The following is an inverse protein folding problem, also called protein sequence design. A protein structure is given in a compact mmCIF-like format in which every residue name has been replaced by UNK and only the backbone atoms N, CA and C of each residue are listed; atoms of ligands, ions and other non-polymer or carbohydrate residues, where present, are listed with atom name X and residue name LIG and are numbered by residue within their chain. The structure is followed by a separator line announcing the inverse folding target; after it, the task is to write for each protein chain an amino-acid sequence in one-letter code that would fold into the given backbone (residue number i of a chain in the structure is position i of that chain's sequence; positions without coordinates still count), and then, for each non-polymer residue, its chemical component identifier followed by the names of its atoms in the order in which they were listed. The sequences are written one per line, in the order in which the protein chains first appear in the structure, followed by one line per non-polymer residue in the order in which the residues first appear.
data_IF_842029175175
#
_entry.id   IF_842029175175
#
_cell.length_a   1.000
_cell.length_b   1.000
_cell.length_c   1.000
_cell.angle_alpha   90.00
_cell.angle_beta   90.00
_cell.angle_gamma   90.00
#
_symmetry.space_group_name_H-M   'P 1'
#
loop_
_entity.id
_entity.type
_entity.pdbx_description
1 polymer ?
#
# COMPACT_ATOMS: atom_id res chain seq x y z
N UNK A 1 -20.12 -13.48 -15.16
CA UNK A 1 -19.51 -13.27 -13.83
C UNK A 1 -20.06 -12.36 -12.92
N UNK A 2 -21.24 -12.92 -11.91
CA UNK A 2 -21.48 -12.12 -11.04
C UNK A 2 -19.93 -11.61 -9.72
N UNK A 3 -20.27 -10.25 -9.33
CA UNK A 3 -19.34 -9.57 -8.92
C UNK A 3 -19.38 -10.05 -7.32
N UNK A 4 -18.80 -11.02 -7.32
CA UNK A 4 -18.58 -11.67 -5.66
C UNK A 4 -17.86 -10.91 -4.95
N UNK A 5 -18.38 -10.53 -3.79
CA UNK A 5 -17.48 -10.09 -2.42
C UNK A 5 -16.04 -10.32 -2.26
N UNK A 6 -14.99 -9.32 -2.12
CA UNK A 6 -13.93 -9.43 -1.81
C UNK A 6 -13.87 -10.49 -0.99
N UNK A 7 -13.04 -12.00 -1.13
CA UNK A 7 -12.80 -13.03 0.24
C UNK A 7 -11.29 -12.77 0.43
N UNK A 8 -11.29 -12.19 2.30
CA UNK A 8 -10.10 -12.89 2.79
C UNK A 8 -10.18 -14.02 3.18
N UNK A 9 -8.90 -14.40 2.92
CA UNK A 9 -8.41 -16.11 2.98
C UNK A 9 -7.82 -15.93 4.41
N UNK A 10 -7.91 -16.57 5.17
CA UNK A 10 -7.29 -17.03 7.00
C UNK A 10 -6.41 -18.14 6.63
N UNK A 11 -5.31 -17.51 6.95
CA UNK A 11 -4.12 -18.59 6.24
C UNK A 11 -3.98 -19.72 7.16
N UNK A 12 -4.67 -19.69 8.49
CA UNK A 12 -4.42 -21.24 9.65
C UNK A 12 -5.69 -21.48 9.29
N UNK A 13 -6.98 -21.09 8.39
CA UNK A 13 -8.00 -22.32 8.25
C UNK A 13 -8.23 -22.86 7.15
N UNK A 14 -7.29 -22.57 6.04
CA UNK A 14 -7.45 -23.03 4.68
C UNK A 14 -5.96 -23.51 3.88
N UNK A 15 -6.07 -24.36 3.27
CA UNK A 15 -4.62 -24.49 2.90
C UNK A 15 -4.55 -23.87 1.93
N UNK A 16 -3.93 -22.50 1.75
CA UNK A 16 -4.10 -21.41 0.81
C UNK A 16 -2.50 -20.27 1.16
N UNK A 17 -1.40 -21.26 2.07
CA UNK A 17 -0.25 -20.63 2.36
C UNK A 17 0.23 -19.79 0.98
N UNK A 18 0.53 -21.57 -0.43
CA UNK A 18 1.09 -21.02 -1.39
C UNK A 18 0.75 -20.27 -2.25
N UNK A 19 -0.79 -19.79 -2.28
CA UNK A 19 -0.97 -18.49 -3.01
C UNK A 19 -1.11 -17.26 -1.65
N UNK A 20 -0.03 -17.03 -1.10
CA UNK A 20 0.11 -15.94 -0.04
C UNK A 20 0.37 -14.82 -0.85
N UNK A 21 0.36 -13.48 -0.46
CA UNK A 21 0.82 -12.50 -1.33
C UNK A 21 2.03 -11.72 -0.29
N UNK A 22 3.29 -11.22 -0.61
CA UNK A 22 4.00 -10.71 0.11
C UNK A 22 3.54 -8.93 0.87
N UNK A 23 2.31 -8.64 1.66
CA UNK A 23 1.02 -7.84 1.56
C UNK A 23 2.01 -7.05 3.04
N UNK A 24 3.28 -7.83 3.73
CA UNK A 24 3.65 -7.36 4.61
C UNK A 24 4.71 -6.08 4.49
N UNK A 25 4.82 -5.34 4.10
CA UNK A 25 5.56 -4.41 3.62
C UNK A 25 6.29 -3.55 5.35
N UNK A 26 5.78 -2.97 5.83
CA UNK A 26 5.54 -2.52 7.06
C UNK A 26 6.42 -3.63 8.69
N UNK A 27 5.73 -4.82 8.49
CA UNK A 27 6.56 -5.97 9.01
C UNK A 27 8.01 -5.80 8.62
N UNK A 28 7.96 -6.51 7.24
CA UNK A 28 9.56 -6.49 6.58
C UNK A 28 10.66 -5.44 6.48
N UNK A 29 10.06 -4.25 6.67
CA UNK A 29 10.83 -3.39 6.84
C UNK A 29 11.59 -3.16 8.31
N UNK A 30 10.79 -3.30 9.30
CA UNK A 30 11.02 -3.20 10.89
C UNK A 30 11.93 -4.29 11.09
N UNK A 31 11.60 -5.80 10.43
CA UNK A 31 12.97 -7.02 10.50
C UNK A 31 13.74 -6.64 10.30
N UNK A 32 13.63 -6.19 8.76
CA UNK A 32 15.33 -5.58 8.29
C UNK A 32 16.01 -4.59 8.84
N UNK A 33 15.24 -3.39 9.31
CA UNK A 33 15.85 -2.23 10.06
C UNK A 33 16.35 -3.03 11.96
N UNK A 34 15.78 -4.00 12.60
CA UNK A 34 16.03 -4.55 13.46
C UNK A 34 17.33 -5.52 12.96
N UNK A 35 17.57 -6.05 12.00
CA UNK A 35 18.51 -6.63 11.83
C UNK A 35 20.03 -5.79 11.26
N UNK A 36 19.70 -5.14 10.62
CA UNK A 36 20.85 -3.85 10.42
C UNK A 36 21.52 -3.21 11.72
N UNK A 37 20.14 -2.56 12.60
CA UNK A 37 20.90 -2.40 13.79
C UNK A 37 21.75 -3.59 14.41
N UNK A 38 21.26 -4.50 14.43
CA UNK A 38 22.00 -5.29 14.61
C UNK A 38 23.24 -5.78 14.32
N UNK A 39 23.46 -5.62 12.85
CA UNK A 39 25.12 -5.64 12.17
C UNK A 39 25.46 -4.67 12.67
N UNK A 40 25.48 -3.42 12.56
CA UNK A 40 26.41 -2.14 13.13
C UNK A 40 26.36 -2.83 14.23
N UNK A 41 25.66 -3.53 15.14
CA UNK A 41 26.46 -2.69 16.71
C UNK A 41 27.45 -4.36 16.58
N UNK A 42 27.47 -4.74 15.59
CA UNK A 42 28.28 -6.45 15.95
C UNK A 42 29.51 -5.92 15.07
N UNK A 43 29.74 -5.68 14.15
CA UNK A 43 30.62 -5.59 13.09
C UNK A 43 31.23 -4.07 12.61
N UNK A 44 31.00 -2.72 13.43
CA UNK A 44 30.38 -1.68 12.80
C UNK A 44 32.20 -0.60 13.65
N UNK A 45 33.51 -1.60 13.22
CA UNK A 45 34.87 -1.11 13.13
C UNK A 45 35.43 -0.93 11.91
N UNK A 46 35.00 -1.18 11.34
CA UNK A 46 35.19 -0.93 9.46
C UNK A 46 35.15 -0.47 8.62
N UNK A 47 35.11 0.42 7.73
CA UNK A 47 34.68 1.36 6.74
C UNK A 47 33.97 0.69 5.44
N UNK A 48 33.65 -0.56 5.78
CA UNK A 48 33.62 -1.71 4.67
C UNK A 48 32.09 -2.15 4.63
N UNK A 49 31.28 -1.78 5.51
CA UNK A 49 29.71 -2.10 5.89
C UNK A 49 29.21 -1.69 5.22
N UNK A 50 29.12 -2.71 3.98
CA UNK A 50 27.96 -2.56 2.48
C UNK A 50 26.57 -3.15 2.84
N UNK A 51 25.58 -2.60 2.17
CA UNK A 51 24.15 -2.98 1.95
C UNK A 51 24.30 -4.45 1.09
N UNK A 52 25.19 -4.56 0.22
CA UNK A 52 25.88 -5.96 -0.38
C UNK A 52 26.62 -7.59 0.71
N UNK A 53 27.35 -6.68 1.67
CA UNK A 53 28.34 -7.22 2.67
C UNK A 53 26.94 -7.87 3.49
N UNK A 54 26.12 -6.98 4.20
CA UNK A 54 24.54 -7.35 4.89
C UNK A 54 23.90 -8.56 4.06
N UNK A 55 23.36 -8.21 3.04
CA UNK A 55 22.42 -8.94 1.89
C UNK A 55 23.35 -10.21 1.85
N UNK A 56 24.46 -10.25 1.85
CA UNK A 56 25.07 -11.75 1.95
C UNK A 56 24.68 -12.91 2.97
N UNK A 57 24.73 -11.99 4.11
CA UNK A 57 24.52 -12.77 5.57
C UNK A 57 23.25 -13.03 5.86
N UNK A 58 22.54 -11.65 5.47
CA UNK A 58 20.83 -11.72 5.43
C UNK A 58 20.40 -11.68 4.71
N UNK A 59 20.60 -12.60 3.37
CA UNK A 59 19.49 -12.91 2.66
C UNK A 59 17.93 -12.42 2.69
N UNK A 60 17.52 -13.04 3.66
CA UNK A 60 16.38 -12.62 4.06
C UNK A 60 15.52 -11.35 3.64
N UNK A 61 16.61 -10.50 3.97
CA UNK A 61 15.97 -9.05 3.76
C UNK A 61 16.23 -8.52 2.72
N UNK A 62 16.42 -9.29 1.41
CA UNK A 62 16.90 -8.86 -0.34
C UNK A 62 16.00 -8.36 -0.77
N UNK A 63 14.05 -8.76 -0.41
CA UNK A 63 13.31 -8.17 -1.18
C UNK A 63 12.86 -6.68 -0.41
N UNK A 64 12.54 -6.48 0.81
CA UNK A 64 12.51 -5.17 1.08
C UNK A 64 13.57 -4.51 1.20
N UNK A 65 14.67 -4.46 1.29
CA UNK A 65 15.96 -3.82 0.66
C UNK A 65 15.63 -3.36 -0.22
N UNK A 66 15.35 -3.72 -1.33
CA UNK A 66 14.94 -3.68 -2.92
C UNK A 66 13.90 -2.67 -2.91
N UNK A 67 13.17 -2.76 -2.44
CA UNK A 67 11.69 -2.00 -2.46
C UNK A 67 12.01 -0.81 -1.72
N UNK A 68 12.54 -0.98 -0.75
CA UNK A 68 13.07 0.58 0.07
C UNK A 68 14.09 1.46 -0.30
N UNK A 69 14.56 0.74 -1.64
CA UNK A 69 15.64 1.54 -2.62
C UNK A 69 15.23 1.90 -4.16
N UNK A 70 14.33 0.76 -4.37
CA UNK A 70 13.08 1.52 -5.21
C UNK A 70 12.09 2.64 -5.23
N UNK A 71 11.75 2.75 -4.23
CA UNK A 71 10.20 3.90 -3.48
C UNK A 71 10.68 4.86 -2.95
N UNK A 72 12.15 4.89 -2.54
CA UNK A 72 12.79 5.53 -1.50
C UNK A 72 12.44 7.13 -1.47
N UNK A 73 12.51 7.41 -3.00
CA UNK A 73 12.05 8.92 -3.29
C UNK A 73 10.97 9.10 -3.83
N UNK A 74 9.63 8.21 -3.26
CA UNK A 74 8.30 8.25 -4.10
C UNK A 74 7.59 8.41 -2.95
N UNK A 75 6.83 9.64 -2.28
CA UNK A 75 6.18 9.26 -1.06
C UNK A 75 4.80 8.41 -1.08
N UNK A 76 4.26 8.30 -2.19
CA UNK A 76 2.87 7.85 -1.97
C UNK A 76 2.91 6.35 -2.98
N UNK A 77 4.14 5.77 -2.67
CA UNK A 77 4.72 4.34 -3.75
C UNK A 77 4.31 3.04 -3.03
N UNK A 78 3.67 2.97 -1.95
CA UNK A 78 3.51 2.57 -0.38
C UNK A 78 2.23 2.52 -0.14
N UNK A 79 1.31 1.72 0.48
CA UNK A 79 0.13 1.25 1.11
C UNK A 79 0.85 1.15 2.68
N UNK A 80 0.53 2.83 3.40
CA UNK A 80 0.88 2.91 4.36
C UNK A 80 0.18 2.55 5.90
N UNK A 81 -0.42 1.05 5.82
CA UNK A 81 -1.55 0.20 6.11
C UNK A 81 -1.26 -1.12 6.75
N UNK A 82 -1.10 -1.31 7.56
CA UNK A 82 -1.30 -3.49 8.38
C UNK A 82 -2.04 -4.31 7.63
N UNK A 83 -1.86 -4.08 6.12
CA UNK A 83 -2.48 -5.46 5.33
C UNK A 83 -1.98 -6.51 5.88
N UNK A 84 -2.10 -7.20 7.02
CA UNK A 84 -1.80 -8.53 7.70
C UNK A 84 -3.14 -8.55 9.26
N UNK A 85 -2.92 -7.17 9.28
CA UNK A 85 -3.88 -7.10 10.49
C UNK A 85 -4.78 -8.12 10.39
N UNK A 86 -5.44 -8.56 11.51
CA UNK A 86 -6.33 -9.78 11.79
C UNK A 86 -7.77 -8.25 11.80
N UNK A 87 -7.55 -7.12 12.29
CA UNK A 87 -8.12 -6.29 12.14
C UNK A 87 -8.55 -4.97 11.13
N UNK A 88 -7.56 -5.77 9.92
CA UNK A 88 -7.82 -4.81 8.86
C UNK A 88 -9.15 -5.08 8.14
N UNK A 89 -9.42 -3.98 7.40
CA UNK A 89 -10.59 -3.57 6.67
C UNK A 89 -10.32 -3.72 5.15
N UNK A 90 -10.68 -4.64 4.04
CA UNK A 90 -10.72 -4.33 2.82
C UNK A 90 -11.24 -2.95 2.16
N UNK A 91 -12.16 -3.10 2.87
CA UNK A 91 -12.53 -1.26 2.29
C UNK A 91 -11.67 0.09 2.26
N UNK A 92 -10.89 -0.24 3.21
CA UNK A 92 -9.59 0.98 3.32
C UNK A 92 -8.84 0.79 2.03
N UNK A 93 -8.13 -0.24 1.52
CA UNK A 93 -7.57 -0.37 0.31
C UNK A 93 -8.41 0.12 -1.01
N UNK A 94 -9.65 -0.84 -0.53
CA UNK A 94 -10.76 -0.23 -2.17
C UNK A 94 -10.44 1.32 -1.80
N UNK A 95 -11.35 2.20 -1.09
CA UNK A 95 -11.44 3.28 -0.68
C UNK A 95 -10.07 4.09 -1.41
N UNK A 96 -8.78 3.88 -1.40
CA UNK A 96 -7.34 4.09 -1.82
C UNK A 96 -7.49 3.99 -3.15
N UNK A 97 -7.81 3.21 -3.59
CA UNK A 97 -7.75 2.12 -5.09
C UNK A 97 -8.59 3.62 -5.62
N UNK A 98 -9.94 3.77 -5.18
CA UNK A 98 -11.24 3.84 -6.02
C UNK A 98 -11.46 6.13 -6.07
N UNK A 99 -9.93 6.26 -5.15
CA UNK A 99 -9.96 8.01 -4.76
C UNK A 99 -8.97 8.14 -5.94
N UNK A 100 -7.96 7.24 -6.44
CA UNK A 100 -7.24 7.21 -8.04
C UNK A 100 -8.06 7.57 -9.46
N UNK A 101 -9.40 6.70 -9.15
CA UNK A 101 -10.49 6.64 -10.06
C UNK A 101 -11.29 7.57 -10.28
N UNK A 102 -10.84 8.53 -9.86
CA UNK A 102 -12.16 9.95 -9.59
C UNK A 102 -13.08 9.27 -8.53
N UNK A 103 -13.34 8.77 -7.80
CA UNK A 103 -14.72 8.85 -6.47
C UNK A 103 -14.21 9.47 -5.35
N UNK A 104 -15.36 10.37 -5.16
CA UNK A 104 -15.08 11.53 -4.25
C UNK A 104 -15.83 11.69 -3.11
N UNK A 105 -17.05 11.25 -3.33
CA UNK A 105 -17.59 10.32 -2.11
C UNK A 105 -17.49 8.95 -1.57
N UNK A 106 -17.71 8.46 -0.52
CA UNK A 106 -17.68 7.45 0.20
C UNK A 106 -18.70 7.20 1.54
N UNK A 107 -19.45 6.16 0.89
CA UNK A 107 -20.22 6.03 1.61
C UNK A 107 -20.94 3.98 2.04
N UNK A 108 -19.67 3.96 3.47
CA UNK A 108 -19.30 2.55 3.63
C UNK A 108 -20.65 2.12 4.06
N UNK A 109 -21.20 0.89 3.74
CA UNK A 109 -22.37 -0.32 3.99
C UNK A 109 -22.00 -1.57 4.62
N UNK A 110 -21.25 -1.59 4.51
CA UNK A 110 -20.46 -2.96 5.18
C UNK A 110 -18.57 -2.62 5.52
N UNK A 111 -18.06 -3.72 6.07
CA UNK A 111 -16.76 -3.90 6.15
C UNK A 111 -16.21 -3.90 4.44
N UNK A 112 -16.71 -4.36 3.60
CA UNK A 112 -16.74 -5.53 2.14
C UNK A 112 -17.37 -4.44 1.28
N UNK A 113 -18.29 -3.84 1.43
CA UNK A 113 -19.34 -3.11 0.50
C UNK A 113 -19.09 -1.52 0.76
N UNK A 114 -19.04 -0.66 -0.47
CA UNK A 114 -18.89 0.70 -0.54
C UNK A 114 -19.36 1.04 -1.47
N UNK A 115 -20.44 2.42 -1.22
CA UNK A 115 -21.02 2.46 -2.20
C UNK A 115 -19.93 4.13 -2.42
N UNK A 116 -19.93 5.06 -3.86
CA UNK A 116 -19.16 5.91 -4.20
C UNK A 116 -20.10 6.54 -5.07
N UNK A 117 -19.31 7.95 -4.77
CA UNK A 117 -20.16 9.04 -6.16
C UNK A 117 -18.74 9.17 -6.37
N UNK A 118 -18.50 9.08 -8.04
CA UNK A 118 -17.35 9.72 -9.14
C UNK A 118 -17.82 10.86 -9.58
N UNK A 119 -16.55 11.72 -9.68
CA UNK A 119 -16.62 12.95 -10.75
C UNK A 119 -17.60 13.96 -10.29
N UNK A 120 -17.76 14.23 -8.98
CA UNK A 120 -19.21 14.97 -8.54
C UNK A 120 -18.38 16.37 -8.66
N UNK A 121 -19.33 16.97 -9.33
CA UNK A 121 -19.18 18.61 -9.61
C UNK A 121 -18.43 18.79 -10.66
N UNK A 122 -17.41 17.73 -11.36
CA UNK A 122 -17.33 17.63 -12.23
C UNK A 122 -18.02 17.60 -13.80
N UNK A 123 -17.41 18.63 -15.14
CA UNK A 123 -18.39 18.82 -16.09
C UNK A 123 -18.92 17.66 -16.97
N UNK A 124 -19.33 17.90 -17.59
CA UNK A 124 -20.17 17.08 -18.63
C UNK A 124 -19.04 16.89 -19.68
N UNK A 125 -18.24 16.24 -20.39
CA UNK A 125 -17.68 16.24 -21.88
C UNK A 125 -18.16 17.35 -22.67
N UNK A 126 -18.59 17.61 -23.04
CA UNK A 126 -19.80 18.84 -23.86
C UNK A 126 -19.16 20.30 -23.34
N UNK A 127 -19.22 20.32 -21.97
CA UNK A 127 -19.18 21.52 -20.64
C UNK A 127 -17.47 21.74 -20.60
N UNK A 128 -16.62 20.88 -21.11
CA UNK A 128 -15.17 20.89 -20.54
C UNK A 128 -14.74 22.13 -21.48
N UNK A 129 -14.98 22.58 -23.13
CA UNK A 129 -14.52 23.51 -23.31
C UNK A 129 -14.83 24.96 -22.91
N UNK A 130 -15.88 25.43 -21.77
CA UNK A 130 -16.32 26.52 -21.34
C UNK A 130 -15.52 26.00 -19.96
N UNK A 131 -14.79 25.69 -19.07
CA UNK A 131 -14.68 24.98 -18.45
C UNK A 131 -13.85 26.18 -17.56
N UNK A 132 -13.86 26.64 -16.43
CA UNK A 132 -12.40 26.88 -15.88
C UNK A 132 -11.65 26.28 -14.98
N UNK A 133 -10.43 25.72 -15.55
CA UNK A 133 -9.94 24.67 -14.50
C UNK A 133 -9.72 24.70 -13.07
N UNK A 134 -9.72 26.19 -13.20
CA UNK A 134 -8.96 26.30 -11.68
C UNK A 134 -10.45 25.88 -10.85
N UNK A 135 -11.84 26.06 -11.01
CA UNK A 135 -13.06 25.24 -10.35
C UNK A 135 -12.84 23.78 -10.19
N UNK A 136 -12.03 22.71 -10.89
CA UNK A 136 -11.96 21.69 -10.48
C UNK A 136 -11.38 21.35 -9.11
N UNK A 137 -11.98 22.10 -7.83
CA UNK A 137 -11.30 22.00 -6.34
C UNK A 137 -12.43 21.03 -5.32
N UNK A 138 -12.20 19.76 -4.79
CA UNK A 138 -13.43 19.42 -3.98
C UNK A 138 -13.01 19.46 -2.35
N UNK A 139 -13.52 19.58 -1.81
CA UNK A 139 -14.35 20.36 -1.91
C UNK A 139 -14.81 21.54 -2.39
N UNK A 140 -15.83 22.74 -2.55
CA UNK A 140 -15.68 24.15 -3.04
C UNK A 140 -15.34 24.82 -2.00
N UNK A 141 -14.37 25.56 -1.99
CA UNK A 141 -13.90 26.58 -1.12
C UNK A 141 -15.18 27.63 -0.88
#
# INVERSE_FOLDING_TARGET
EEKLEPRLGERFEEPIEPYEQPLAPGRDAVLAMQAIDQWIRQDSTSGDDTVAMFLLKHPEHRHIVRRTQTVFALPYAEIQDNTISAEMQPIDLLRCKLSFFGASKFDPRSDRWLRITMYQGAPFPDELSQLDPDILFYPPL
#
